data_IF_219157074167
#
_entry.id   IF_219157074167
#
_cell.length_a   1.000
_cell.length_b   1.000
_cell.length_c   1.000
_cell.angle_alpha   90.00
_cell.angle_beta   90.00
_cell.angle_gamma   90.00
#
_symmetry.space_group_name_H-M   'P 1'
#
loop_
_entity.id
_entity.type
_entity.pdbx_description
1 polymer ?
#
# COMPACT_ATOMS: atom_id res chain seq x y z
N UNK A 1 12.90 -9.65 -79.54
CA UNK A 1 12.55 -8.88 -78.02
C UNK A 1 11.25 -8.06 -77.97
N UNK A 2 10.63 -9.83 -77.62
CA UNK A 2 9.15 -9.29 -77.49
C UNK A 2 9.22 -10.27 -76.35
N UNK A 3 9.48 -10.97 -75.23
CA UNK A 3 9.79 -11.68 -73.74
C UNK A 3 10.27 -10.54 -72.70
N UNK A 4 11.04 -9.62 -73.46
CA UNK A 4 11.51 -8.31 -72.10
C UNK A 4 10.50 -7.72 -71.92
N UNK A 5 9.08 -7.82 -72.46
CA UNK A 5 8.01 -6.58 -72.34
C UNK A 5 6.88 -7.61 -71.12
N UNK A 6 6.83 -8.63 -71.07
CA UNK A 6 6.03 -9.43 -70.26
C UNK A 6 6.58 -8.93 -68.86
N UNK A 7 7.99 -9.29 -69.11
CA UNK A 7 8.89 -9.39 -67.35
C UNK A 7 8.39 -7.97 -66.50
N UNK A 8 8.42 -6.73 -67.08
CA UNK A 8 8.09 -5.61 -66.51
C UNK A 8 6.47 -5.57 -66.11
N UNK A 9 5.64 -6.30 -66.78
CA UNK A 9 4.36 -6.20 -66.38
C UNK A 9 3.77 -6.82 -64.81
N UNK A 10 4.96 -8.03 -64.53
CA UNK A 10 4.49 -9.21 -63.65
C UNK A 10 5.03 -7.76 -62.66
N UNK A 11 5.85 -6.81 -62.58
CA UNK A 11 6.57 -5.94 -61.24
C UNK A 11 5.71 -5.36 -60.88
N UNK A 12 4.33 -5.36 -61.06
CA UNK A 12 3.76 -4.14 -60.95
C UNK A 12 2.84 -4.28 -59.80
N UNK A 13 2.68 -5.76 -59.87
CA UNK A 13 1.47 -6.52 -58.86
C UNK A 13 2.04 -6.76 -57.34
N UNK A 14 3.01 -6.34 -57.29
CA UNK A 14 3.67 -6.56 -55.82
C UNK A 14 3.31 -4.98 -55.23
N UNK A 15 1.49 -5.01 -55.24
CA UNK A 15 2.33 -3.57 -54.43
C UNK A 15 1.95 -4.17 -52.94
N UNK A 16 2.93 -4.10 -52.43
CA UNK A 16 2.88 -4.16 -50.50
C UNK A 16 1.65 -3.85 -50.27
N UNK A 17 1.25 -4.35 -49.62
CA UNK A 17 0.16 -4.08 -48.45
C UNK A 17 1.25 -3.43 -47.69
N UNK A 18 1.40 -2.25 -47.70
CA UNK A 18 1.62 -1.46 -46.42
C UNK A 18 1.17 -1.69 -44.94
N UNK A 19 1.14 -2.68 -44.24
CA UNK A 19 0.28 -2.52 -43.49
C UNK A 19 1.07 -1.91 -42.63
N UNK A 20 -0.26 -0.89 -42.32
CA UNK A 20 -0.16 0.65 -41.51
C UNK A 20 -0.82 0.03 -39.84
N UNK A 21 0.62 -0.47 -39.28
CA UNK A 21 0.95 -0.31 -38.00
C UNK A 21 -0.10 0.96 -37.64
N UNK A 22 -0.78 0.96 -36.65
CA UNK A 22 -1.80 2.43 -36.43
C UNK A 22 -0.29 3.12 -35.70
N UNK A 23 0.55 4.14 -36.35
CA UNK A 23 1.57 4.73 -35.62
C UNK A 23 0.90 5.65 -35.29
N UNK A 24 0.21 5.41 -33.79
CA UNK A 24 -0.05 6.20 -33.00
C UNK A 24 1.04 7.39 -32.73
N UNK A 25 0.85 8.70 -33.21
CA UNK A 25 2.03 9.79 -33.15
C UNK A 25 2.80 9.75 -31.58
N UNK A 26 3.82 10.35 -31.51
CA UNK A 26 4.10 10.72 -30.03
C UNK A 26 3.22 11.48 -29.68
N UNK A 27 2.36 12.63 -30.03
CA UNK A 27 1.71 14.27 -29.36
C UNK A 27 0.79 13.25 -28.91
N UNK A 28 0.06 12.09 -29.60
CA UNK A 28 -1.05 10.91 -29.22
C UNK A 28 -0.77 9.84 -27.84
N UNK A 29 0.38 9.87 -28.07
CA UNK A 29 1.02 8.90 -26.95
C UNK A 29 1.23 9.49 -25.47
N UNK A 30 1.53 10.95 -25.83
CA UNK A 30 1.70 12.01 -24.68
C UNK A 30 0.54 12.20 -24.27
N UNK A 31 -0.60 13.03 -25.28
CA UNK A 31 -2.07 12.91 -24.77
C UNK A 31 -2.37 11.56 -23.83
N UNK A 32 -2.01 10.21 -24.12
CA UNK A 32 -2.82 9.25 -23.37
C UNK A 32 -1.97 8.63 -21.82
N UNK A 33 -0.52 8.81 -21.88
CA UNK A 33 0.17 9.25 -20.84
C UNK A 33 0.05 10.22 -19.96
N UNK A 34 -0.60 11.36 -19.96
CA UNK A 34 -1.02 12.31 -19.33
C UNK A 34 -2.66 12.54 -18.91
N UNK A 35 -3.50 11.99 -19.40
CA UNK A 35 -4.54 10.97 -18.78
C UNK A 35 -4.19 10.06 -17.96
N UNK A 36 -3.69 9.23 -18.21
CA UNK A 36 -3.08 8.11 -17.00
C UNK A 36 -2.37 8.83 -15.79
N UNK A 37 -1.95 9.72 -16.02
CA UNK A 37 -1.35 9.96 -14.70
C UNK A 37 -2.06 10.80 -14.18
N UNK A 38 -2.82 11.76 -14.57
CA UNK A 38 -4.37 12.51 -13.81
C UNK A 38 -4.59 11.14 -13.17
N UNK A 39 -5.13 10.08 -13.75
CA UNK A 39 -6.24 9.03 -13.64
C UNK A 39 -5.67 8.62 -12.05
N UNK A 40 -4.26 8.45 -12.57
CA UNK A 40 -3.55 7.49 -11.42
C UNK A 40 -3.19 8.50 -10.16
N UNK A 41 -3.01 9.76 -10.15
CA UNK A 41 -3.29 10.78 -9.51
C UNK A 41 -4.41 11.11 -8.36
N UNK A 42 -5.44 10.83 -9.27
CA UNK A 42 -6.78 10.82 -8.48
C UNK A 42 -6.78 9.77 -7.43
N UNK A 43 -6.48 8.56 -7.98
CA UNK A 43 -6.63 7.23 -7.44
C UNK A 43 -5.51 7.19 -6.18
N UNK A 44 -4.11 7.94 -5.90
CA UNK A 44 -3.39 8.13 -5.15
C UNK A 44 -4.08 8.96 -3.92
N UNK A 45 -4.60 10.28 -4.76
CA UNK A 45 -5.44 10.91 -3.46
C UNK A 45 -6.25 10.48 -2.30
N UNK A 46 -7.25 9.88 -3.52
CA UNK A 46 -8.53 9.24 -3.02
C UNK A 46 -8.04 7.82 -1.98
N UNK A 47 -6.86 7.44 -2.34
CA UNK A 47 -6.31 6.52 -1.25
C UNK A 47 -5.69 7.05 0.15
N UNK A 48 -5.18 7.85 -0.24
CA UNK A 48 -4.69 8.88 0.97
C UNK A 48 -5.74 9.87 1.38
N UNK A 49 -6.64 9.99 1.29
CA UNK A 49 -7.64 10.70 2.07
C UNK A 49 -7.96 9.35 2.84
N UNK A 50 -8.27 8.06 2.25
CA UNK A 50 -8.94 7.45 2.67
C UNK A 50 -7.99 6.48 4.39
N UNK A 51 -6.78 6.88 4.07
CA UNK A 51 -6.18 6.23 4.70
C UNK A 51 -5.53 7.48 5.91
N UNK A 52 -5.88 8.23 5.58
CA UNK A 52 -5.42 9.65 6.21
C UNK A 52 -7.14 9.69 7.08
N UNK A 53 -8.14 9.63 7.14
CA UNK A 53 -9.62 9.72 7.69
C UNK A 53 -9.31 8.30 8.33
N UNK A 54 -9.13 7.32 7.72
CA UNK A 54 -8.74 6.42 9.03
C UNK A 54 -7.95 6.52 10.03
N UNK A 55 -6.69 6.97 9.70
CA UNK A 55 -5.60 7.81 10.97
C UNK A 55 -6.37 8.58 11.72
N UNK A 56 -7.01 9.45 11.38
CA UNK A 56 -7.60 10.54 11.79
C UNK A 56 -9.08 9.93 12.56
N UNK A 57 -9.53 8.82 12.68
CA UNK A 57 -10.58 8.26 13.58
C UNK A 57 -9.73 8.07 14.68
N UNK A 58 -9.64 8.73 16.25
CA UNK A 58 -8.70 8.46 16.92
C UNK A 58 -8.27 7.14 17.72
N UNK A 59 -6.80 6.94 16.77
CA UNK A 59 -6.06 5.92 17.23
C UNK A 59 -5.99 5.52 18.93
N UNK A 60 -7.48 4.96 18.98
CA UNK A 60 -7.49 4.82 20.78
C UNK A 60 -6.29 4.23 21.88
N UNK A 61 -5.58 5.05 22.27
CA UNK A 61 -4.10 4.23 22.86
C UNK A 61 -4.82 3.76 24.33
N UNK A 62 -4.52 2.45 24.29
CA UNK A 62 -4.70 1.34 25.35
C UNK A 62 -3.51 1.58 26.09
N UNK A 63 -3.93 2.10 26.89
CA UNK A 63 -2.28 2.35 28.92
C UNK A 63 -2.37 0.82 28.92
N UNK A 64 -1.80 -0.14 29.93
CA UNK A 64 -1.99 -0.86 30.85
C UNK A 64 -0.93 -0.64 31.64
N UNK A 65 -0.98 -1.06 32.81
CA UNK A 65 -0.25 -1.43 34.09
C UNK A 65 -0.36 -1.65 35.03
N UNK A 66 0.73 -2.59 35.75
CA UNK A 66 0.58 -3.66 36.57
C UNK A 66 1.21 -3.26 37.87
N UNK A 67 1.46 -3.03 39.00
CA UNK A 67 2.47 -2.09 40.09
C UNK A 67 2.89 -3.70 40.83
N UNK A 68 4.21 -3.95 40.85
CA UNK A 68 4.31 -5.07 41.75
C UNK A 68 5.73 -4.16 43.05
N UNK A 69 5.09 -3.96 44.47
CA UNK A 69 5.42 -3.58 45.14
C UNK A 69 6.15 -2.26 45.05
N UNK A 70 7.00 -2.14 45.12
CA UNK A 70 7.13 -0.43 44.47
C UNK A 70 7.30 0.51 43.18
N UNK A 71 7.60 -0.95 42.21
CA UNK A 71 7.97 -0.27 40.71
C UNK A 71 6.17 -0.73 40.30
N UNK A 72 6.15 0.19 39.05
CA UNK A 72 4.89 0.13 37.77
C UNK A 72 5.24 0.10 37.00
N UNK A 73 5.01 -1.41 36.52
CA UNK A 73 5.70 -1.43 35.05
C UNK A 73 3.83 -1.02 33.67
N UNK A 74 4.24 -0.38 33.19
CA UNK A 74 3.54 0.21 32.12
C UNK A 74 3.80 0.21 30.54
N UNK A 75 2.75 -0.33 29.75
CA UNK A 75 2.93 -0.26 28.15
C UNK A 75 1.60 0.33 27.73
N UNK A 76 1.89 0.61 26.48
CA UNK A 76 0.43 1.38 25.33
C UNK A 76 0.68 0.80 24.19
N UNK A 77 -0.30 0.39 23.75
CA UNK A 77 -0.81 -0.07 22.54
C UNK A 77 -2.71 0.19 21.83
N UNK A 78 -2.63 0.57 20.18
CA UNK A 78 -3.79 0.36 19.88
C UNK A 78 -4.16 -0.57 19.75
N UNK A 79 -3.70 -1.78 20.77
CA UNK A 79 -4.78 -2.93 20.88
C UNK A 79 -4.64 -2.89 22.78
N UNK A 80 -5.75 -3.44 23.23
CA UNK A 80 -6.08 -3.90 24.26
C UNK A 80 -4.86 -5.13 24.89
N UNK A 81 -4.93 -5.82 24.16
CA UNK A 81 -4.26 -7.11 24.81
C UNK A 81 -2.60 -7.04 24.57
N UNK A 82 -2.14 -6.25 23.73
CA UNK A 82 -0.61 -6.06 23.28
C UNK A 82 -0.34 -5.40 24.30
N UNK A 83 -0.78 -4.62 24.84
CA UNK A 83 -0.49 -3.62 26.11
C UNK A 83 -0.50 -4.18 27.00
N UNK A 84 -1.58 -4.87 27.86
CA UNK A 84 -1.80 -5.42 28.73
C UNK A 84 -1.10 -6.97 28.58
N UNK A 85 -0.63 -7.62 27.92
CA UNK A 85 0.56 -8.62 27.71
C UNK A 85 1.79 -8.12 27.87
N UNK A 86 2.23 -7.01 27.35
CA UNK A 86 3.72 -6.00 27.13
C UNK A 86 3.92 -5.82 29.11
N UNK A 87 3.00 -4.87 29.76
CA UNK A 87 2.78 -4.81 31.00
C UNK A 87 2.91 -5.86 31.94
N UNK A 88 2.40 -6.74 31.40
CA UNK A 88 2.76 -8.18 32.48
C UNK A 88 4.12 -8.90 31.95
N UNK A 89 4.17 -9.11 30.55
CA UNK A 89 5.91 -9.54 30.57
C UNK A 89 7.05 -9.00 31.16
N UNK A 90 6.70 -7.13 31.16
CA UNK A 90 7.85 -6.37 31.99
C UNK A 90 7.77 -6.52 33.22
N UNK A 91 6.71 -6.55 33.83
CA UNK A 91 7.01 -7.32 35.58
C UNK A 91 7.57 -8.67 35.80
N UNK A 92 7.39 -9.62 34.89
CA UNK A 92 7.82 -10.73 34.95
C UNK A 92 9.17 -11.18 34.69
N UNK A 93 9.88 -10.20 33.71
CA UNK A 93 11.09 -9.64 33.98
C UNK A 93 12.12 -9.65 35.00
N UNK A 94 11.25 -8.53 36.30
CA UNK A 94 12.14 -8.80 37.19
C UNK A 94 11.42 -8.90 38.62
N UNK A 95 10.35 -9.73 38.31
CA UNK A 95 9.49 -10.63 39.51
C UNK A 95 8.86 -11.64 39.28
N UNK A 96 9.07 -12.86 40.68
CA UNK A 96 7.88 -13.88 39.96
C UNK A 96 6.38 -13.70 39.47
N UNK A 97 5.72 -14.69 39.09
CA UNK A 97 4.61 -14.38 37.93
C UNK A 97 3.70 -14.42 39.35
N UNK A 98 3.84 -14.94 40.27
CA UNK A 98 3.07 -15.15 41.51
C UNK A 98 2.37 -13.48 41.89
N UNK A 99 3.39 -12.22 41.91
CA UNK A 99 3.44 -10.89 42.00
C UNK A 99 2.94 -9.92 40.29
N UNK A 100 2.89 -10.74 39.22
CA UNK A 100 2.28 -10.23 38.16
C UNK A 100 1.51 -10.91 37.17
N UNK A 101 0.19 -11.01 38.14
CA UNK A 101 -1.15 -11.96 38.01
C UNK A 101 -2.31 -10.45 36.98
N UNK A 102 -2.63 -11.31 36.19
CA UNK A 102 -3.48 -10.87 35.05
C UNK A 102 -4.85 -9.90 35.57
N UNK A 103 -5.34 -10.38 36.59
CA UNK A 103 -5.93 -9.59 37.53
C UNK A 103 -5.68 -8.75 38.08
N UNK A 104 -4.34 -8.38 38.63
CA UNK A 104 -3.52 -6.56 38.85
C UNK A 104 -3.51 -5.67 37.84
N UNK A 105 -3.67 -6.32 36.75
CA UNK A 105 -3.86 -5.87 35.86
C UNK A 105 -4.48 -4.47 35.37
N UNK A 106 -4.25 -3.07 35.57
CA UNK A 106 -5.12 -1.90 35.28
C UNK A 106 -5.06 -1.52 34.02
N UNK A 107 -6.26 -1.12 33.10
CA UNK A 107 -6.19 -0.24 31.75
C UNK A 107 -6.87 0.99 31.46
N UNK A 108 -6.60 1.57 30.89
CA UNK A 108 -6.93 3.10 30.40
C UNK A 108 -6.94 3.09 29.08
N UNK A 109 -7.97 3.44 28.36
CA UNK A 109 -8.22 3.74 26.76
C UNK A 109 -8.26 5.61 26.75
N UNK A 110 -7.47 6.39 25.93
CA UNK A 110 -7.12 7.66 25.83
C UNK A 110 -6.81 8.13 24.12
#
# INVERSE_FOLDING_TARGET
MKTMKHFLLVLMLYTTTVYAAPTMSDSERIAVLERQVARLTEQVNQLLVERLGQSSHAQTVHVCSIQAFTDTYRAENVNLGRARLAALQQCRKNHNAMFCEDSAVQCKTY
#
